data_IF_225692501908
#
_entry.id   IF_225692501908
#
_cell.length_a   1.000
_cell.length_b   1.000
_cell.length_c   1.000
_cell.angle_alpha   90.00
_cell.angle_beta   90.00
_cell.angle_gamma   90.00
#
_symmetry.space_group_name_H-M   'P 1'
#
loop_
_entity.id
_entity.type
_entity.pdbx_description
1 polymer ?
#
# COMPACT_ATOMS: atom_id res chain seq x y z
N UNK A 1 -3.70 -23.10 -18.36
CA UNK A 1 -3.08 -24.18 -17.11
C UNK A 1 -3.24 -23.53 -16.06
N UNK A 2 -3.95 -22.45 -15.48
CA UNK A 2 -4.15 -21.98 -14.52
C UNK A 2 -3.66 -22.53 -13.07
N UNK A 3 -3.30 -22.29 -12.46
CA UNK A 3 -3.30 -22.91 -10.74
C UNK A 3 -4.87 -22.37 -10.41
N UNK A 4 -5.90 -23.52 -10.06
CA UNK A 4 -6.84 -23.66 -9.48
C UNK A 4 -6.31 -23.91 -8.66
N UNK A 5 -6.63 -23.04 -7.04
CA UNK A 5 -6.55 -23.40 -5.65
C UNK A 5 -7.45 -24.43 -5.74
N UNK A 6 -6.85 -26.11 -5.29
CA UNK A 6 -7.85 -27.34 -5.12
C UNK A 6 -7.99 -27.18 -4.01
N UNK A 7 -8.59 -26.95 -3.27
CA UNK A 7 -9.55 -27.57 -2.15
C UNK A 7 -9.79 -28.77 -2.09
N UNK A 8 -8.90 -29.94 -1.59
CA UNK A 8 -8.86 -31.32 -1.05
C UNK A 8 -9.62 -30.98 0.01
N UNK A 9 -10.92 -31.61 0.62
CA UNK A 9 -11.36 -31.75 1.63
C UNK A 9 -10.69 -33.35 1.84
N UNK A 10 -10.23 -33.16 3.36
CA UNK A 10 -10.13 -34.29 3.84
C UNK A 10 -10.85 -34.64 5.80
N UNK A 11 -11.52 -35.59 5.79
CA UNK A 11 -12.52 -35.35 7.23
C UNK A 11 -12.15 -36.23 7.90
N UNK A 12 -12.06 -35.43 9.20
CA UNK A 12 -11.62 -36.23 10.68
C UNK A 12 -10.63 -36.02 11.40
N UNK A 13 -10.84 -35.33 12.34
CA UNK A 13 -9.53 -35.52 13.78
C UNK A 13 -8.44 -35.22 14.09
N UNK A 14 -8.32 -33.63 14.61
CA UNK A 14 -8.32 -33.98 15.88
C UNK A 14 -6.60 -33.36 16.49
N UNK A 15 -6.30 -31.83 16.56
CA UNK A 15 -5.25 -31.39 17.39
C UNK A 15 -3.84 -31.43 16.55
N UNK A 16 -3.91 -30.79 15.56
CA UNK A 16 -2.70 -30.05 14.82
C UNK A 16 -3.03 -28.76 14.31
N UNK A 17 -4.38 -28.36 14.65
CA UNK A 17 -4.83 -27.13 14.03
C UNK A 17 -4.33 -25.57 14.14
N UNK A 18 -3.25 -25.14 15.13
CA UNK A 18 -2.82 -23.66 15.44
C UNK A 18 -1.44 -23.16 14.85
N UNK A 19 -1.10 -23.90 14.28
CA UNK A 19 0.54 -23.17 13.98
C UNK A 19 0.73 -23.08 12.94
N UNK A 20 -0.10 -23.65 11.76
CA UNK A 20 0.23 -23.54 10.01
C UNK A 20 -0.49 -22.77 9.49
N UNK A 21 -1.95 -21.82 9.72
CA UNK A 21 -3.13 -21.34 8.73
C UNK A 21 -3.29 -20.13 9.11
N UNK A 22 -3.55 -19.48 9.98
CA UNK A 22 -4.00 -18.00 10.53
C UNK A 22 -3.18 -16.84 10.31
N UNK A 23 -1.79 -16.62 9.73
CA UNK A 23 -0.95 -16.04 9.99
C UNK A 23 -0.22 -14.90 9.42
N UNK A 24 -0.76 -14.12 8.38
CA UNK A 24 -0.23 -13.44 7.35
C UNK A 24 -0.58 -12.78 6.62
N UNK A 25 -1.10 -11.22 7.18
CA UNK A 25 -0.94 -10.27 6.69
C UNK A 25 -0.28 -9.85 5.53
N UNK A 26 -0.78 -9.66 4.43
CA UNK A 26 0.47 -9.50 3.30
C UNK A 26 1.04 -7.70 3.47
N UNK A 27 0.09 -6.63 4.07
CA UNK A 27 0.28 -5.56 4.73
C UNK A 27 -0.28 -5.14 5.73
N UNK A 28 0.06 -4.10 6.19
CA UNK A 28 -0.24 -3.67 7.59
C UNK A 28 -0.16 -2.22 7.26
N UNK A 29 0.07 -1.58 6.51
CA UNK A 29 0.22 -0.17 6.03
C UNK A 29 0.29 0.07 4.73
N UNK A 30 -0.07 1.17 4.25
CA UNK A 30 0.02 1.45 2.45
C UNK A 30 2.02 1.21 1.77
N UNK A 31 1.94 -0.08 1.25
CA UNK A 31 2.99 -0.05 0.61
C UNK A 31 3.09 0.55 -0.82
N UNK A 32 2.42 1.62 -1.14
CA UNK A 32 2.32 2.43 -2.42
C UNK A 32 1.45 3.85 -1.78
N UNK A 33 2.18 5.06 -2.50
CA UNK A 33 1.80 6.57 -1.71
C UNK A 33 0.95 6.86 -2.04
N UNK A 34 -0.35 6.92 -1.22
CA UNK A 34 -1.72 6.93 -1.32
C UNK A 34 -2.33 8.30 -1.73
N UNK A 35 -1.50 9.71 -1.01
CA UNK A 35 -1.08 11.06 -1.63
C UNK A 35 -1.61 10.69 -2.83
N UNK A 36 -0.93 10.64 -3.81
CA UNK A 36 -1.42 10.95 -5.53
C UNK A 36 -2.73 10.35 -5.80
N UNK A 37 -3.17 8.73 -5.32
CA UNK A 37 -4.65 8.61 -5.84
C UNK A 37 -5.90 9.99 -5.45
N UNK A 38 -5.59 10.08 -3.80
CA UNK A 38 -6.50 11.18 -3.01
C UNK A 38 -6.77 12.43 -3.89
N UNK A 39 -5.20 12.85 -3.95
CA UNK A 39 -5.23 14.16 -5.48
C UNK A 39 -6.18 14.02 -6.62
N UNK A 40 -6.11 12.91 -6.89
CA UNK A 40 -6.32 12.57 -8.55
C UNK A 40 -8.11 12.47 -8.21
N UNK A 41 -8.62 11.55 -7.27
CA UNK A 41 -10.14 11.65 -6.42
C UNK A 41 -10.81 13.15 -6.49
N UNK A 42 -9.76 13.87 -5.82
CA UNK A 42 -10.28 14.90 -5.29
C UNK A 42 -10.14 16.17 -6.81
N UNK A 43 -9.26 15.87 -7.90
CA UNK A 43 -9.08 16.70 -8.80
C UNK A 43 -10.46 16.47 -9.70
N UNK A 44 -11.01 14.79 -10.09
CA UNK A 44 -11.99 13.97 -10.33
C UNK A 44 -13.46 14.55 -9.76
N UNK A 45 -13.52 15.04 -8.91
CA UNK A 45 -14.45 15.34 -8.35
C UNK A 45 -15.43 13.66 -7.92
N UNK A 46 -14.54 12.74 -8.12
CA UNK A 46 -15.46 11.53 -8.00
C UNK A 46 -16.20 11.26 -7.00
N UNK A 47 -17.24 10.61 -6.57
CA UNK A 47 -17.98 10.38 -5.88
C UNK A 47 -18.46 8.85 -5.43
N UNK A 48 -18.33 7.92 -7.06
CA UNK A 48 -18.24 6.34 -6.27
C UNK A 48 -17.02 5.98 -6.84
N UNK A 49 -16.28 5.53 -5.54
CA UNK A 49 -14.52 5.46 -5.54
C UNK A 49 -14.78 4.03 -5.30
N UNK A 50 -13.67 2.91 -5.99
CA UNK A 50 -13.41 1.93 -6.31
C UNK A 50 -12.40 1.75 -6.19
N UNK A 51 -11.65 0.43 -4.82
CA UNK A 51 -10.12 0.56 -4.62
C UNK A 51 -9.85 -1.35 -4.23
N UNK A 52 -8.74 -1.56 -4.55
CA UNK A 52 -8.27 -3.05 -3.85
C UNK A 52 -8.30 -2.97 -2.64
N UNK A 53 -8.38 -3.18 -1.51
CA UNK A 53 -8.61 -2.60 -0.16
C UNK A 53 -6.86 -2.79 0.35
N UNK A 54 -6.36 -3.56 -0.12
CA UNK A 54 -5.23 -4.19 0.85
C UNK A 54 -5.37 -4.17 2.73
N UNK A 55 -4.77 -3.54 3.60
CA UNK A 55 -5.22 -3.07 5.12
C UNK A 55 -5.82 -1.81 4.84
N UNK A 56 -6.54 -1.51 4.26
CA UNK A 56 -7.23 -0.13 4.19
C UNK A 56 -6.80 1.27 4.10
N UNK A 57 -4.95 1.07 4.60
CA UNK A 57 -4.26 2.52 5.15
C UNK A 57 -4.29 3.23 3.46
N UNK A 58 -4.47 2.51 2.88
CA UNK A 58 -4.20 3.63 0.89
C UNK A 58 -5.72 3.83 0.48
N UNK A 59 -6.42 2.64 0.30
CA UNK A 59 -8.16 2.75 0.02
C UNK A 59 -9.16 4.02 0.91
N UNK A 60 -8.76 4.00 2.19
CA UNK A 60 -9.44 4.80 2.86
C UNK A 60 -8.93 6.29 3.24
N UNK A 61 -8.20 6.51 2.37
CA UNK A 61 -7.49 7.86 2.37
C UNK A 61 -8.21 8.31 1.11
N UNK A 62 -8.72 7.44 0.43
CA UNK A 62 -9.55 8.51 -1.08
C UNK A 62 -10.57 9.03 -0.33
N UNK A 63 -11.36 8.76 0.86
CA UNK A 63 -12.31 9.19 1.86
C UNK A 63 -11.97 10.77 1.17
N UNK A 64 -12.98 11.53 1.14
CA UNK A 64 -13.50 13.34 1.11
C UNK A 64 -14.79 13.43 1.24
N UNK A 65 -15.10 14.31 1.37
CA UNK A 65 -16.48 15.06 1.79
C UNK A 65 -17.46 14.87 0.80
N UNK A 66 -16.87 14.89 -0.32
CA UNK A 66 -17.57 14.69 -2.12
C UNK A 66 -17.84 13.15 -2.20
N UNK A 67 -17.32 12.08 -1.66
CA UNK A 67 -17.23 11.14 -1.96
C UNK A 67 -18.45 10.41 -1.21
N UNK A 68 -19.40 9.82 -1.85
CA UNK A 68 -20.62 9.27 -1.53
C UNK A 68 -20.52 7.81 -1.07
N UNK A 69 -19.51 6.93 -1.90
CA UNK A 69 -19.51 5.43 -1.78
C UNK A 69 -18.26 5.12 -1.72
N UNK A 70 -17.55 4.82 -1.10
CA UNK A 70 -16.55 3.99 -1.24
C UNK A 70 -16.56 2.11 -0.78
N UNK A 71 -16.19 1.22 -2.25
CA UNK A 71 -15.75 -0.08 -2.18
C UNK A 71 -14.93 -0.36 -2.26
N UNK A 72 -14.26 -1.55 -1.19
CA UNK A 72 -13.12 -1.76 -0.82
C UNK A 72 -13.04 -3.29 -1.08
N UNK A 73 -12.07 -3.71 -2.20
CA UNK A 73 -11.85 -5.41 -2.85
C UNK A 73 -10.72 -5.64 -2.41
N UNK A 74 -11.11 -6.81 -1.68
CA UNK A 74 -9.51 -7.60 -1.39
C UNK A 74 -10.13 -9.56 -1.37
N UNK A 75 -9.26 -10.36 -1.68
CA UNK A 75 -9.74 -11.59 -1.42
C UNK A 75 -9.08 -12.31 -0.08
N UNK A 76 -8.50 -11.63 0.82
CA UNK A 76 -8.19 -11.82 1.76
C UNK A 76 -9.28 -11.23 2.92
N UNK A 77 -9.55 -12.00 3.51
CA UNK A 77 -10.60 -11.59 4.73
C UNK A 77 -9.83 -10.70 5.94
N UNK A 78 -8.96 -11.12 6.42
CA UNK A 78 -7.90 -10.48 7.36
C UNK A 78 -7.35 -9.47 6.84
N UNK A 79 -7.24 -8.98 5.64
CA UNK A 79 -6.97 -7.58 4.92
C UNK A 79 -8.55 -6.68 5.48
N UNK A 80 -9.27 -7.17 4.93
CA UNK A 80 -10.65 -6.70 4.90
C UNK A 80 -10.97 -6.11 6.69
N UNK A 81 -10.73 -7.07 7.14
CA UNK A 81 -10.51 -6.88 8.72
C UNK A 81 -9.95 -5.81 9.42
N UNK A 82 -8.74 -5.59 8.63
CA UNK A 82 -7.84 -4.69 9.22
C UNK A 82 -8.55 -3.23 8.56
N UNK A 83 -8.74 -3.18 7.68
CA UNK A 83 -9.65 -1.92 7.11
C UNK A 83 -10.71 -1.25 7.71
N UNK A 84 -11.40 -3.27 8.23
CA UNK A 84 -12.94 -2.49 8.98
C UNK A 84 -12.68 -1.93 10.13
N UNK A 85 -11.30 -2.74 10.80
CA UNK A 85 -10.99 -1.97 12.21
C UNK A 85 -10.37 -0.63 12.21
N UNK A 86 -9.21 -0.10 11.25
CA UNK A 86 -9.24 1.21 10.55
C UNK A 86 -10.23 2.56 10.94
N UNK A 87 -11.34 2.23 9.96
CA UNK A 87 -12.70 2.51 9.89
C UNK A 87 -13.38 2.83 11.35
N UNK A 88 -13.34 2.40 12.44
CA UNK A 88 -13.96 2.44 13.50
C UNK A 88 -12.82 3.11 14.01
N UNK A 89 -11.42 2.77 14.32
CA UNK A 89 -10.58 3.50 14.83
C UNK A 89 -10.75 5.08 14.42
N UNK A 90 -10.90 5.09 12.90
CA UNK A 90 -11.16 6.50 12.46
C UNK A 90 -12.49 7.62 13.09
N UNK A 91 -13.75 6.91 13.38
CA UNK A 91 -14.52 7.29 13.75
C UNK A 91 -14.65 7.68 15.60
N UNK A 92 -14.15 6.34 16.26
CA UNK A 92 -14.19 6.48 17.67
C UNK A 92 -12.96 7.85 17.92
N UNK A 93 -11.72 7.80 17.86
CA UNK A 93 -10.71 8.03 18.09
C UNK A 93 -10.24 9.87 17.58
N UNK A 94 -9.72 9.89 17.73
CA UNK A 94 -8.84 11.77 17.89
C UNK A 94 -7.89 11.31 17.14
N UNK A 95 -7.18 12.35 16.51
CA UNK A 95 -5.78 11.45 15.34
C UNK A 95 -4.42 11.32 16.62
N UNK A 96 -4.48 11.73 16.82
CA UNK A 96 -3.48 11.39 18.52
C UNK A 96 -3.63 9.98 19.09
N UNK A 97 -4.61 9.65 19.59
CA UNK A 97 -5.25 8.56 20.10
C UNK A 97 -5.21 7.34 18.89
N UNK A 98 -5.56 7.58 17.40
CA UNK A 98 -5.43 6.86 16.50
C UNK A 98 -4.07 6.66 16.49
N UNK A 99 -2.76 7.62 15.87
CA UNK A 99 -1.43 7.54 15.88
C UNK A 99 -1.05 6.72 16.86
N UNK A 100 -1.08 6.82 18.37
CA UNK A 100 -1.11 5.96 19.85
C UNK A 100 -1.40 4.46 19.81
N UNK A 101 -2.36 4.08 18.72
CA UNK A 101 -3.32 2.94 18.38
C UNK A 101 -2.03 2.34 17.45
N UNK A 102 -2.05 2.79 16.45
CA UNK A 102 -0.70 2.39 15.53
C UNK A 102 0.76 2.14 16.05
N UNK A 103 1.08 3.25 16.43
CA UNK A 103 2.56 2.88 17.09
C UNK A 103 3.32 3.90 15.99
N UNK A 104 2.73 4.45 15.39
CA UNK A 104 3.24 5.88 14.74
C UNK A 104 4.10 6.84 15.45
N UNK A 105 4.95 6.85 15.09
CA UNK A 105 6.13 8.00 15.74
C UNK A 105 5.44 9.67 16.13
N UNK A 106 5.59 10.25 17.67
CA UNK A 106 6.22 9.72 18.42
C UNK A 106 6.33 7.90 19.36
N UNK A 107 4.69 7.68 19.17
CA UNK A 107 4.53 6.56 19.81
C UNK A 107 5.03 5.05 19.61
N UNK A 108 5.41 5.13 20.75
CA UNK A 108 6.02 2.91 21.14
C UNK A 108 5.32 2.38 20.97
N UNK A 109 5.23 1.60 20.08
CA UNK A 109 4.19 0.24 19.94
C UNK A 109 4.11 -0.71 21.46
N UNK A 110 5.30 -0.83 22.32
CA UNK A 110 5.73 -1.52 23.72
C UNK A 110 4.89 -0.91 24.62
N UNK A 111 4.94 0.54 24.38
CA UNK A 111 4.13 1.45 25.77
C UNK A 111 2.72 1.42 25.75
N UNK A 112 2.04 0.99 24.94
CA UNK A 112 0.34 1.08 24.36
C UNK A 112 -0.13 0.00 24.06
N UNK A 113 0.01 -0.77 24.73
CA UNK A 113 -0.70 -2.07 24.74
C UNK A 113 -1.52 -2.46 25.44
N UNK A 114 -1.65 -2.04 26.72
CA UNK A 114 -3.11 -1.83 27.59
C UNK A 114 -3.97 -0.77 26.62
N UNK A 115 -4.01 0.28 26.19
CA UNK A 115 -4.38 1.42 25.64
C UNK A 115 -4.85 0.66 24.45
N UNK A 116 -4.23 0.23 23.22
CA UNK A 116 -5.21 -0.53 22.27
C UNK A 116 -5.68 -1.86 22.56
N UNK A 117 -5.56 -2.54 23.19
CA UNK A 117 -6.13 -3.59 24.03
C UNK A 117 -7.95 -3.02 24.18
N UNK A 118 -7.48 -2.26 25.12
CA UNK A 118 -8.89 -1.68 25.92
C UNK A 118 -9.94 -1.24 24.74
N UNK A 119 -9.07 0.05 23.61
CA UNK A 119 -9.71 0.14 22.35
C UNK A 119 -10.05 -0.50 21.60
N UNK A 120 -9.40 -1.19 21.08
CA UNK A 120 -9.96 -2.76 20.35
C UNK A 120 -11.07 -3.11 20.56
N UNK A 121 -10.93 -4.13 22.09
CA UNK A 121 -12.39 -4.55 22.53
C UNK A 121 -13.69 -3.88 22.51
N UNK A 122 -13.72 -2.11 22.87
CA UNK A 122 -14.36 -1.40 22.81
C UNK A 122 -15.70 -1.22 21.17
N UNK A 123 -14.76 -1.72 20.43
CA UNK A 123 -15.20 -1.60 18.67
C UNK A 123 -16.11 -2.67 18.51
N UNK A 124 -16.45 -2.61 17.41
CA UNK A 124 -17.40 -3.87 16.94
C UNK A 124 -17.00 -4.02 15.26
N UNK A 125 -16.57 -4.40 14.71
CA UNK A 125 -16.60 -4.10 13.47
C UNK A 125 -16.23 -6.01 12.67
N UNK A 126 -16.83 -6.00 10.82
CA UNK A 126 -16.61 -6.59 10.70
C UNK A 126 -14.88 -7.90 10.63
N UNK A 127 -14.87 -8.92 10.65
CA UNK A 127 -13.85 -10.22 11.17
C UNK A 127 -12.99 -9.61 12.41
N UNK A 128 -13.37 -9.03 13.63
CA UNK A 128 -13.13 -8.95 14.57
C UNK A 128 -12.24 -9.82 14.85
N UNK A 129 -12.73 -10.96 15.10
CA UNK A 129 -12.48 -12.53 15.65
C UNK A 129 -11.10 -12.79 14.96
N UNK A 130 -11.11 -12.55 14.04
CA UNK A 130 -9.32 -12.82 12.89
C UNK A 130 -8.92 -12.14 13.98
N UNK A 131 -8.93 -10.79 13.50
CA UNK A 131 -7.90 -9.78 14.20
C UNK A 131 -7.57 -9.45 14.99
N UNK A 132 -8.33 -10.16 16.38
CA UNK A 132 -7.87 -10.49 17.67
C UNK A 132 -7.23 -11.33 17.93
N UNK A 133 -7.20 -12.57 16.96
CA UNK A 133 -6.49 -13.26 16.94
C UNK A 133 -4.58 -13.37 16.68
N UNK A 134 -4.75 -12.48 15.67
CA UNK A 134 -3.43 -11.76 15.28
C UNK A 134 -3.40 -10.74 16.37
N UNK A 135 -3.69 -9.94 17.06
CA UNK A 135 -3.52 -9.57 17.83
C UNK A 135 -2.76 -10.02 19.09
N UNK A 136 -3.30 -10.90 19.51
CA UNK A 136 -3.06 -11.81 20.51
C UNK A 136 -1.99 -12.79 20.51
N UNK A 137 -1.31 -12.80 19.31
CA UNK A 137 0.19 -13.36 18.54
C UNK A 137 0.61 -12.68 18.28
N UNK A 138 0.63 -11.67 17.96
CA UNK A 138 1.55 -10.19 18.39
C UNK A 138 1.60 -9.78 19.58
N UNK A 139 1.39 -10.45 20.88
CA UNK A 139 1.03 -9.89 22.22
C UNK A 139 0.70 -8.64 22.40
N UNK A 140 -0.26 -8.23 21.39
CA UNK A 140 -0.98 -6.65 21.84
C UNK A 140 0.07 -5.90 21.51
N UNK A 141 0.90 -5.89 20.67
CA UNK A 141 1.83 -4.89 19.96
C UNK A 141 1.56 -4.59 18.53
N UNK A 142 2.02 -3.10 18.22
CA UNK A 142 1.24 -2.58 17.04
C UNK A 142 1.41 -3.64 16.05
N UNK A 143 0.50 -3.51 15.22
CA UNK A 143 0.42 -4.56 13.94
C UNK A 143 0.90 -3.66 12.76
N UNK A 144 1.44 -2.43 13.01
CA UNK A 144 2.11 -1.57 12.05
C UNK A 144 3.50 -2.08 11.55
N UNK A 145 3.65 -2.48 10.07
CA UNK A 145 4.71 -3.18 9.99
C UNK A 145 4.60 -5.12 10.09
N UNK A 146 3.54 -5.41 10.64
CA UNK A 146 3.70 -7.00 10.85
C UNK A 146 3.10 -7.45 9.41
N UNK A 147 2.69 -7.14 8.25
CA UNK A 147 2.69 -7.05 7.26
C UNK A 147 3.90 -8.01 6.37
N UNK A 148 3.51 -8.56 5.57
CA UNK A 148 4.99 -9.51 5.07
C UNK A 148 5.48 -8.91 4.26
N UNK A 149 5.48 -7.34 3.39
CA UNK A 149 6.03 -6.35 2.63
C UNK A 149 6.65 -5.90 3.96
N UNK A 150 6.48 -5.06 4.69
CA UNK A 150 6.67 -4.70 5.76
C UNK A 150 8.00 -4.89 6.35
N UNK A 151 8.16 -6.76 6.21
CA UNK A 151 8.60 -7.14 7.27
C UNK A 151 10.25 -7.04 6.51
N UNK A 152 9.63 -7.51 4.97
CA UNK A 152 10.89 -7.20 4.01
C UNK A 152 11.62 -6.05 4.49
N UNK A 153 11.26 -4.62 4.76
CA UNK A 153 12.18 -3.67 4.78
C UNK A 153 12.45 -3.62 6.48
N UNK A 154 12.16 -4.45 7.24
CA UNK A 154 12.64 -4.55 8.46
C UNK A 154 14.23 -5.39 8.59
N UNK A 155 14.38 -6.37 7.62
CA UNK A 155 15.34 -7.00 7.32
C UNK A 155 16.25 -6.03 6.69
N UNK A 156 15.62 -4.87 5.67
CA UNK A 156 16.89 -4.58 4.70
C UNK A 156 17.19 -2.96 5.31
N UNK A 157 16.11 -2.50 6.25
CA UNK A 157 16.86 -1.51 7.28
C UNK A 157 17.84 -1.69 8.34
N UNK A 158 18.16 -3.08 8.93
CA UNK A 158 18.96 -3.99 9.90
C UNK A 158 20.30 -3.82 8.75
N UNK A 159 20.21 -4.49 7.16
CA UNK A 159 21.41 -4.65 6.54
C UNK A 159 22.17 -2.81 5.95
N UNK A 160 21.23 -2.01 6.00
CA UNK A 160 21.74 -0.70 5.35
C UNK A 160 22.68 -0.28 6.85
N UNK A 161 21.45 -0.26 7.83
CA UNK A 161 22.46 0.51 9.30
C UNK A 161 23.56 -0.01 9.20
N UNK A 162 23.63 -1.74 9.42
CA UNK A 162 24.83 -2.43 9.42
C UNK A 162 26.17 -2.10 8.71
N UNK A 163 25.56 -1.69 7.17
CA UNK A 163 26.62 -1.25 5.84
C UNK A 163 27.01 0.22 6.28
N UNK A 164 25.79 1.01 6.83
CA UNK A 164 26.17 2.71 6.49
C UNK A 164 26.77 2.77 7.94
N UNK A 165 26.82 2.23 9.00
CA UNK A 165 26.55 2.96 10.64
C UNK A 165 25.86 4.09 10.47
N UNK A 166 26.43 5.17 11.42
CA UNK A 166 25.96 6.58 11.41
C UNK A 166 25.12 7.49 10.35
N UNK A 167 26.24 6.93 9.11
CA UNK A 167 25.93 8.10 7.86
C UNK A 167 24.17 7.57 6.75
N UNK A 168 23.58 6.28 7.53
CA UNK A 168 22.57 5.56 7.51
C UNK A 168 21.24 7.09 7.61
N UNK A 169 21.69 7.55 8.74
CA UNK A 169 20.61 8.53 9.56
C UNK A 169 21.29 10.36 9.33
N UNK A 170 22.16 10.89 8.84
CA UNK A 170 22.51 11.83 8.07
C UNK A 170 22.00 12.24 7.22
N UNK A 171 21.60 11.46 6.24
CA UNK A 171 20.50 11.67 5.51
C UNK A 171 18.91 12.18 5.68
N UNK A 172 18.50 11.32 7.11
CA UNK A 172 17.51 12.36 7.52
C UNK A 172 17.45 13.21 8.24
N UNK A 173 18.87 13.77 8.64
CA UNK A 173 19.26 14.81 9.56
C UNK A 173 18.96 15.85 8.71
N UNK A 174 19.00 16.17 7.35
CA UNK A 174 18.81 17.00 6.99
C UNK A 174 17.16 17.67 6.67
N UNK A 175 17.50 19.07 7.07
CA UNK A 175 15.93 19.69 6.61
C UNK A 175 15.70 20.86 5.94
N UNK A 176 16.32 20.94 4.55
CA UNK A 176 15.99 21.32 3.50
C UNK A 176 16.79 20.15 2.10
N UNK A 177 16.12 20.37 0.72
CA UNK A 177 16.80 20.14 -0.11
C UNK A 177 18.37 20.17 -0.80
N UNK A 178 18.55 21.67 -0.33
CA UNK A 178 20.17 22.14 -0.34
C UNK A 178 20.90 20.97 0.70
N UNK A 179 20.41 20.79 1.11
CA UNK A 179 21.72 20.20 2.50
C UNK A 179 21.94 18.66 2.08
N UNK A 180 20.33 18.49 1.98
CA UNK A 180 20.51 16.89 1.39
C UNK A 180 21.06 16.69 -0.26
N UNK A 181 20.98 17.44 -0.92
CA UNK A 181 21.92 17.56 -2.33
C UNK A 181 23.10 17.18 -1.83
N UNK A 182 23.58 18.35 -0.93
CA UNK A 182 25.36 18.56 -0.56
C UNK A 182 25.57 17.30 0.38
N UNK A 183 24.73 16.32 1.22
CA UNK A 183 25.29 15.19 1.82
C UNK A 183 25.37 14.06 0.58
N UNK A 184 23.97 13.98 -0.34
CA UNK A 184 24.22 13.24 -1.25
C UNK A 184 25.70 13.51 -2.61
N UNK A 185 25.85 14.22 -2.48
CA UNK A 185 27.31 14.77 -3.31
C UNK A 185 28.46 14.51 -2.66
N UNK A 186 28.56 14.84 -1.81
CA UNK A 186 29.81 14.45 -0.22
C UNK A 186 30.45 14.05 0.36
N UNK A 187 29.04 13.40 1.22
CA UNK A 187 28.73 12.57 2.36
C UNK A 187 28.15 11.29 2.31
N UNK A 188 27.32 11.21 1.62
CA UNK A 188 26.31 9.72 1.26
C UNK A 188 27.65 8.40 0.37
N UNK A 189 27.35 7.44 1.35
CA UNK A 189 28.20 6.26 0.69
C UNK A 189 28.08 5.78 -0.47
N UNK A 190 27.49 5.94 -1.28
CA UNK A 190 27.54 5.29 -2.91
C UNK A 190 28.00 4.20 -3.18
N UNK A 191 28.96 3.85 -2.98
CA UNK A 191 29.87 2.41 -3.24
C UNK A 191 28.92 1.88 -2.13
N UNK A 192 28.37 1.58 -1.03
CA UNK A 192 27.74 0.64 -0.42
C UNK A 192 26.42 0.96 -0.85
N UNK A 193 25.77 2.13 -1.20
CA UNK A 193 24.32 2.27 -1.77
C UNK A 193 24.18 1.18 -2.89
N UNK A 194 25.38 0.98 -4.01
CA UNK A 194 25.54 0.47 -4.78
C UNK A 194 25.23 -1.09 -4.92
N UNK A 195 25.88 -1.27 -3.47
CA UNK A 195 26.02 -2.82 -3.60
C UNK A 195 24.50 -3.00 -2.90
N UNK A 196 23.98 -2.59 -2.28
CA UNK A 196 22.88 -2.47 -1.62
C UNK A 196 22.22 -2.95 -2.43
N UNK A 197 21.82 -2.07 -3.77
CA UNK A 197 21.02 -1.96 -4.50
C UNK A 197 20.92 -3.26 -5.68
N UNK A 198 22.05 -3.41 -5.64
CA UNK A 198 22.79 -5.10 -6.51
C UNK A 198 21.62 -6.30 -5.78
N UNK A 199 22.16 -6.49 -4.47
CA UNK A 199 21.95 -7.30 -3.43
C UNK A 199 19.99 -7.18 -3.30
N UNK A 200 19.62 -6.20 -3.66
CA UNK A 200 17.84 -6.00 -3.98
C UNK A 200 17.70 -6.62 -5.20
N UNK A 201 18.59 -5.51 -6.43
CA UNK A 201 18.30 -6.26 -7.50
C UNK A 201 18.59 -7.50 -8.19
N UNK A 202 19.36 -8.73 -7.65
CA UNK A 202 19.20 -9.70 -7.39
C UNK A 202 18.19 -10.45 -7.56
N UNK A 203 17.62 -10.75 -8.37
CA UNK A 203 16.28 -12.35 -9.04
C UNK A 203 16.20 -12.97 -7.78
N UNK A 204 17.15 -13.86 -7.47
CA UNK A 204 17.18 -14.69 -6.48
C UNK A 204 16.67 -14.21 -4.40
N UNK A 205 17.40 -13.17 -4.31
CA UNK A 205 16.81 -12.15 -3.41
C UNK A 205 15.54 -11.86 -3.15
N UNK A 206 15.08 -11.03 -4.39
CA UNK A 206 13.80 -10.12 -4.46
C UNK A 206 12.39 -11.56 -4.61
N UNK A 207 12.57 -13.11 -5.32
CA UNK A 207 11.73 -13.80 -5.04
C UNK A 207 11.52 -14.70 -3.63
N UNK A 208 12.96 -14.44 -3.27
CA UNK A 208 12.90 -15.17 -1.25
C UNK A 208 12.42 -14.15 -0.02
N UNK A 209 12.87 -12.74 -0.61
CA UNK A 209 11.66 -11.51 0.14
C UNK A 209 10.88 -11.32 0.43
N UNK A 210 9.77 -11.32 -1.32
CA UNK A 210 8.52 -10.69 -1.53
C UNK A 210 7.21 -11.41 -1.64
N UNK A 211 7.83 -12.24 -2.68
CA UNK A 211 6.71 -13.27 -3.08
C UNK A 211 6.82 -14.92 -3.51
N UNK A 212 8.02 -15.37 -2.35
CA UNK A 212 7.94 -16.95 -1.77
C UNK A 212 7.81 -17.94 -3.29
N UNK A 213 7.62 -17.91 -4.67
CA UNK A 213 7.65 -18.31 -5.98
C UNK A 213 7.06 -17.49 -7.10
N UNK A 214 5.55 -16.77 -6.65
CA UNK A 214 4.95 -16.42 -7.54
C UNK A 214 5.68 -15.27 -8.10
N UNK A 215 6.78 -14.80 -8.54
CA UNK A 215 7.21 -13.94 -9.03
C UNK A 215 6.64 -13.27 -10.38
N UNK A 216 5.79 -12.02 -10.47
CA UNK A 216 5.35 -11.46 -11.94
C UNK A 216 6.56 -11.44 -12.60
N UNK A 217 5.92 -12.38 -13.86
CA UNK A 217 6.94 -12.29 -14.74
C UNK A 217 7.49 -10.92 -15.40
N UNK A 218 8.66 -10.18 -15.05
CA UNK A 218 8.75 -8.87 -15.61
C UNK A 218 9.05 -8.76 -17.05
N UNK A 219 8.46 -7.90 -17.61
CA UNK A 219 8.62 -7.11 -19.18
C UNK A 219 9.05 -5.99 -19.42
N UNK A 220 9.94 -5.10 -17.97
CA UNK A 220 10.12 -3.96 -18.62
C UNK A 220 11.17 -4.42 -18.84
N UNK A 221 11.69 -3.65 -19.89
CA UNK A 221 13.80 -4.11 -20.38
C UNK A 221 14.30 -3.55 -19.87
N UNK A 222 14.66 -2.57 -19.09
CA UNK A 222 15.54 -1.99 -18.06
C UNK A 222 16.38 -3.15 -16.82
N UNK A 223 17.34 -3.12 -16.50
CA UNK A 223 18.20 -3.72 -15.85
C UNK A 223 17.44 -3.72 -14.38
N UNK A 224 17.23 -4.82 -13.00
CA UNK A 224 16.93 -4.04 -11.78
C UNK A 224 17.93 -3.22 -11.13
N UNK A 225 18.86 -3.25 -11.23
CA UNK A 225 19.59 -2.37 -10.81
C UNK A 225 19.68 -0.89 -11.52
N UNK A 226 19.54 -0.74 -12.84
CA UNK A 226 18.67 0.84 -13.36
C UNK A 226 17.90 1.39 -12.38
N UNK A 227 16.75 0.18 -12.67
CA UNK A 227 15.26 0.69 -12.51
C UNK A 227 14.75 1.30 -11.15
N UNK A 228 15.94 0.58 -9.71
CA UNK A 228 15.45 0.91 -8.64
C UNK A 228 16.63 2.05 -8.10
N UNK A 229 18.21 2.69 -9.17
CA UNK A 229 18.84 3.43 -8.95
C UNK A 229 17.73 4.69 -9.97
N UNK A 230 17.27 4.75 -10.44
CA UNK A 230 16.47 5.27 -10.97
C UNK A 230 15.48 5.95 -10.29
N UNK A 231 14.68 4.92 -9.45
CA UNK A 231 14.15 5.94 -8.61
C UNK A 231 14.49 5.94 -7.30
N UNK A 232 14.91 5.91 -6.50
CA UNK A 232 15.70 6.27 -5.84
C UNK A 232 16.33 7.67 -6.23
N UNK A 233 17.06 7.76 -7.02
CA UNK A 233 17.54 9.28 -7.47
C UNK A 233 16.25 9.92 -7.69
N UNK A 234 15.45 9.76 -8.87
CA UNK A 234 14.06 10.51 -8.15
C UNK A 234 13.38 10.68 -6.88
N UNK A 235 13.74 10.22 -6.02
CA UNK A 235 13.40 10.14 -4.81
C UNK A 235 14.16 11.09 -3.73
N UNK A 236 15.13 11.24 -3.96
CA UNK A 236 16.30 11.84 -3.13
C UNK A 236 16.37 13.12 -4.03
N UNK A 237 16.02 13.58 -5.41
CA UNK A 237 15.92 14.53 -5.62
C UNK A 237 14.90 15.67 -5.75
N UNK A 238 13.83 15.13 -5.51
CA UNK A 238 12.48 15.58 -5.77
C UNK A 238 11.83 15.89 -4.05
N UNK A 239 12.19 14.67 -2.96
CA UNK A 239 11.68 14.87 -2.03
C UNK A 239 12.86 15.24 -0.79
N UNK A 240 12.47 15.04 0.13
CA UNK A 240 13.67 14.94 1.76
C UNK A 240 13.37 13.54 2.28
N UNK A 241 14.48 12.72 2.22
CA UNK A 241 14.34 11.80 2.87
C UNK A 241 13.38 11.15 4.03
N UNK A 242 13.75 12.51 5.11
CA UNK A 242 12.74 12.52 5.86
C UNK A 242 11.35 12.55 5.69
N UNK A 243 10.95 13.26 5.02
CA UNK A 243 9.60 12.91 4.38
C UNK A 243 8.98 12.29 3.79
N UNK A 244 9.55 10.78 3.48
CA UNK A 244 9.48 9.91 2.66
C UNK A 244 9.41 8.72 3.34
N UNK A 245 7.66 8.04 3.12
CA UNK A 245 7.74 7.20 4.20
C UNK A 245 8.70 5.32 3.35
N UNK A 246 8.84 5.81 2.35
CA UNK A 246 9.15 4.72 1.36
C UNK A 246 10.76 4.64 1.86
N UNK A 247 11.25 5.64 1.61
CA UNK A 247 12.54 5.78 1.88
C UNK A 247 13.43 5.63 3.25
N UNK A 248 12.65 6.39 4.13
CA UNK A 248 12.90 5.11 5.62
C UNK A 248 12.24 4.46 5.88
N UNK A 249 11.07 3.36 5.50
CA UNK A 249 11.42 2.14 5.45
C UNK A 249 12.38 1.06 4.93
N UNK A 250 12.63 1.53 3.52
CA UNK A 250 14.12 0.78 2.82
C UNK A 250 15.33 1.39 3.87
N UNK A 251 15.24 2.40 4.20
CA UNK A 251 16.77 2.55 4.93
C UNK A 251 16.68 3.00 6.65
N UNK A 252 15.86 2.80 7.26
CA UNK A 252 15.79 2.57 8.58
C UNK A 252 14.82 1.15 8.94
N UNK A 253 14.15 0.84 8.24
CA UNK A 253 13.13 -0.28 8.52
C UNK A 253 12.17 -0.13 9.37
N UNK A 254 11.99 1.33 9.61
CA UNK A 254 10.71 1.73 10.39
C UNK A 254 10.62 3.36 9.81
N UNK A 255 9.04 3.98 10.22
CA UNK A 255 8.99 5.20 9.75
C UNK A 255 9.44 6.18 11.33
N UNK A 256 10.61 6.35 11.17
CA UNK A 256 11.01 7.23 12.50
C UNK A 256 10.84 8.28 13.10
N UNK A 257 10.80 9.31 11.34
CA UNK A 257 10.53 10.76 11.74
C UNK A 257 8.86 10.95 11.23
N UNK A 258 8.12 11.27 11.90
CA UNK A 258 7.30 11.90 11.70
C UNK A 258 6.88 12.43 10.83
N UNK A 259 7.33 13.07 10.01
CA UNK A 259 7.04 13.91 8.68
C UNK A 259 7.13 13.06 7.68
N UNK A 260 7.87 11.36 7.62
CA UNK A 260 7.35 10.56 6.58
C UNK A 260 6.77 9.93 6.81
N UNK A 261 5.39 10.05 7.54
CA UNK A 261 4.82 9.35 8.36
C UNK A 261 3.22 9.30 6.92
N UNK A 262 2.73 8.33 6.51
CA UNK A 262 1.84 8.34 5.42
C UNK A 262 0.55 9.45 5.37
N UNK A 263 -0.22 9.66 4.04
CA UNK A 263 -1.11 10.82 4.20
C UNK A 263 -2.10 9.91 5.51
N UNK A 264 -2.49 9.30 5.42
CA UNK A 264 -3.46 8.83 6.30
C UNK A 264 -3.51 9.25 7.89
N UNK A 265 -1.81 9.49 8.24
CA UNK A 265 -1.73 10.38 9.79
C UNK A 265 -1.21 12.06 9.38
N UNK A 266 -2.00 12.44 8.79
CA UNK A 266 -2.25 14.20 8.27
C UNK A 266 -3.30 14.33 8.64
N UNK A 267 -3.14 15.86 9.67
CA UNK A 267 -4.77 15.83 10.25
C UNK A 267 -6.38 16.22 9.23
N UNK A 268 -5.87 16.78 8.12
CA UNK A 268 -6.47 17.15 7.35
C UNK A 268 -7.27 16.14 6.60
N UNK A 269 -6.34 14.90 6.13
CA UNK A 269 -6.55 13.58 5.39
C UNK A 269 -7.24 13.40 6.34
N UNK A 270 -7.35 12.89 8.10
CA UNK A 270 -7.80 12.16 9.06
C UNK A 270 -9.04 12.91 9.41
N UNK A 271 -9.27 13.91 9.49
CA UNK A 271 -10.27 14.91 9.62
C UNK A 271 -11.31 14.43 8.53
N UNK A 272 -11.15 15.00 6.94
CA UNK A 272 -11.66 14.65 6.15
C UNK A 272 -12.71 13.51 5.85
N UNK A 273 -11.76 12.05 5.92
CA UNK A 273 -11.64 10.89 6.43
C UNK A 273 -12.54 10.42 7.61
N UNK A 274 -12.74 11.06 8.87
CA UNK A 274 -13.24 11.11 9.94
C UNK A 274 -14.88 11.89 9.69
N UNK A 275 -14.75 13.36 8.65
CA UNK A 275 -16.09 13.24 8.91
C UNK A 275 -17.17 12.41 7.39
N UNK A 276 -16.35 11.84 6.56
CA UNK A 276 -17.40 11.00 5.24
C UNK A 276 -17.30 10.08 6.10
N UNK A 277 -16.49 9.18 7.30
CA UNK A 277 -17.25 7.88 7.92
C UNK A 277 -18.52 8.26 9.13
N UNK A 278 -18.43 9.34 8.97
CA UNK A 278 -20.02 9.95 9.48
C UNK A 278 -20.95 9.80 8.94
N UNK A 279 -20.70 9.76 7.29
CA UNK A 279 -22.11 9.98 6.97
C UNK A 279 -22.11 9.08 6.18
N UNK A 280 -21.30 7.94 5.75
CA UNK A 280 -20.74 6.95 5.13
C UNK A 280 -20.05 5.81 5.76
N UNK A 281 -20.63 4.37 5.73
CA UNK A 281 -19.80 3.09 5.83
C UNK A 281 -19.21 2.71 4.55
N UNK A 282 -18.08 2.38 4.61
CA UNK A 282 -17.09 1.53 3.39
C UNK A 282 -17.76 0.51 3.34
N UNK A 283 -18.54 0.06 1.96
CA UNK A 283 -18.73 -1.19 1.70
C UNK A 283 -17.32 -2.26 1.39
N UNK A 284 -17.25 -3.41 2.26
CA UNK A 284 -15.74 -4.66 2.24
C UNK A 284 -16.34 -5.53 1.35
N UNK A 285 -15.68 -5.95 0.51
CA UNK A 285 -15.98 -7.72 -0.32
C UNK A 285 -14.87 -8.14 -0.86
N UNK A 286 -15.17 -9.66 0.01
CA UNK A 286 -14.58 -10.40 -0.36
C UNK A 286 -14.91 -10.92 -1.38
N UNK A 287 -13.97 -10.46 -3.13
CA UNK A 287 -14.33 -11.07 -4.54
C UNK A 287 -12.63 -10.58 -4.87
N UNK A 288 -13.07 -10.88 -6.23
CA UNK A 288 -11.97 -10.78 -6.95
C UNK A 288 -12.50 -9.77 -7.49
N UNK A 289 -11.70 -8.10 -7.67
CA UNK A 289 -11.69 -7.28 -8.58
C UNK A 289 -12.81 -7.29 -9.84
N UNK A 290 -12.02 -7.71 -10.52
CA UNK A 290 -13.16 -7.70 -12.05
C UNK A 290 -14.62 -8.33 -12.47
N UNK A 291 -14.68 -9.54 -11.06
CA UNK A 291 -15.54 -10.10 -11.46
C UNK A 291 -16.70 -9.68 -10.51
N UNK A 292 -16.62 -8.84 -8.91
CA UNK A 292 -16.68 -7.74 -8.86
C UNK A 292 -17.75 -6.67 -9.88
N UNK A 293 -16.69 -5.84 -10.36
CA UNK A 293 -16.89 -5.07 -11.69
C UNK A 293 -17.98 -5.32 -12.35
N UNK A 294 -17.77 -6.40 -12.83
CA UNK A 294 -18.78 -7.04 -13.96
C UNK A 294 -20.34 -7.33 -13.31
N UNK A 295 -20.50 -6.92 -12.35
CA UNK A 295 -21.97 -6.85 -11.78
C UNK A 295 -22.30 -5.70 -11.17
N UNK A 296 -21.52 -4.40 -11.06
CA UNK A 296 -21.43 -3.30 -11.32
C UNK A 296 -21.60 -1.85 -12.20
N UNK A 297 -22.04 -0.91 -11.63
CA UNK A 297 -22.11 0.36 -12.59
C UNK A 297 -22.20 1.65 -12.06
N UNK A 298 -21.80 2.82 -12.69
CA UNK A 298 -21.43 4.59 -12.35
C UNK A 298 -20.45 4.35 -11.28
N UNK A 299 -19.22 3.69 -11.17
CA UNK A 299 -18.01 4.12 -10.51
C UNK A 299 -17.55 4.97 -11.41
N UNK A 300 -17.13 6.45 -10.68
CA UNK A 300 -16.16 7.60 -11.64
C UNK A 300 -14.69 7.24 -11.21
N UNK A 301 -14.33 6.54 -10.00
CA UNK A 301 -12.90 5.70 -10.13
C UNK A 301 -12.78 4.35 -9.51
N UNK A 302 -11.77 3.85 -10.15
CA UNK A 302 -11.23 2.51 -9.99
C UNK A 302 -9.62 2.70 -10.06
N UNK A 303 -9.57 2.39 -8.49
CA UNK A 303 -8.08 1.91 -8.56
C UNK A 303 -7.72 0.46 -8.17
N UNK A 304 -6.80 -0.17 -9.22
CA UNK A 304 -6.18 -1.50 -9.44
C UNK A 304 -5.46 -1.85 -8.89
N UNK A 305 -4.15 -0.43 -8.47
CA UNK A 305 -3.14 -0.50 -7.48
C UNK A 305 -2.28 -1.57 -8.91
N UNK A 306 -1.42 -2.74 -8.40
CA UNK A 306 -0.27 -3.15 -9.19
C UNK A 306 -1.23 -4.77 -9.56
N UNK A 307 -2.38 -5.13 -9.30
CA UNK A 307 -3.45 -6.13 -8.97
C UNK A 307 -2.84 -6.69 -10.48
N UNK A 308 -3.48 -5.61 -11.63
CA UNK A 308 -3.26 -6.39 -13.23
C UNK A 308 -1.97 -7.04 -13.06
N UNK A 309 -0.83 -6.83 -12.48
CA UNK A 309 0.42 -7.66 -13.01
C UNK A 309 0.44 -8.79 -12.64
N UNK A 310 -0.48 -9.67 -12.18
CA UNK A 310 -1.02 -11.04 -11.71
C UNK A 310 -2.05 -11.48 -12.84
N UNK A 311 -2.19 -10.84 -13.57
CA UNK A 311 -3.37 -11.31 -14.63
C UNK A 311 -2.40 -12.07 -16.17
N UNK A 312 -3.09 -13.19 -16.23
CA UNK A 312 -2.80 -13.66 -17.51
C UNK A 312 -3.85 -13.90 -18.61
N UNK A 313 -3.22 -14.33 -19.94
CA UNK A 313 -4.01 -15.16 -20.98
C UNK A 313 -5.19 -14.05 -21.25
N UNK A 314 -6.43 -14.87 -21.29
CA UNK A 314 -7.67 -13.94 -21.72
C UNK A 314 -8.07 -12.78 -20.80
N UNK A 315 -7.68 -13.20 -19.32
CA UNK A 315 -7.84 -12.24 -18.42
C UNK A 315 -6.96 -10.99 -18.36
N UNK A 316 -5.61 -10.97 -18.46
CA UNK A 316 -5.24 -10.16 -18.88
C UNK A 316 -5.52 -9.42 -20.27
N UNK A 317 -6.04 -9.82 -21.68
CA UNK A 317 -5.90 -9.10 -22.62
C UNK A 317 -7.58 -8.17 -22.19
N UNK A 318 -8.16 -8.65 -21.24
CA UNK A 318 -9.46 -8.11 -21.51
C UNK A 318 -10.24 -7.51 -20.52
N UNK A 319 -9.52 -7.56 -19.34
CA UNK A 319 -9.84 -6.77 -17.79
C UNK A 319 -10.69 -5.43 -18.20
N UNK A 320 -10.00 -4.82 -18.97
CA UNK A 320 -10.64 -3.16 -19.06
C UNK A 320 -12.07 -3.26 -20.18
N UNK A 321 -12.35 -3.90 -20.70
CA UNK A 321 -12.56 -4.78 -21.25
C UNK A 321 -13.91 -5.61 -20.25
N UNK A 322 -14.17 -5.67 -19.89
CA UNK A 322 -14.84 -6.50 -18.75
C UNK A 322 -15.30 -5.32 -17.67
N UNK A 323 -14.45 -4.86 -17.38
CA UNK A 323 -15.02 -3.54 -16.46
C UNK A 323 -15.81 -2.46 -16.73
N UNK A 324 -15.11 -1.88 -17.98
CA UNK A 324 -15.89 -0.82 -19.10
C UNK A 324 -17.31 -0.43 -18.87
N UNK A 325 -17.95 -1.42 -18.44
CA UNK A 325 -19.36 -1.38 -18.35
C UNK A 325 -19.88 -0.62 -16.84
N UNK A 326 -18.85 -1.21 -15.77
CA UNK A 326 -18.84 -0.35 -14.51
C UNK A 326 -18.44 1.13 -14.43
N UNK A 327 -17.92 1.80 -15.34
CA UNK A 327 -17.34 3.23 -14.92
C UNK A 327 -18.87 4.11 -15.67
N UNK A 328 -18.77 4.93 -15.06
CA UNK A 328 -19.86 6.35 -15.27
C UNK A 328 -19.44 6.75 -16.61
N UNK A 329 -20.05 7.59 -16.93
CA UNK A 329 -19.46 8.47 -17.78
C UNK A 329 -18.52 9.08 -18.18
N UNK A 330 -17.27 9.27 -18.30
CA UNK A 330 -16.39 10.02 -18.12
C UNK A 330 -15.23 9.05 -16.87
N UNK A 331 -15.67 8.42 -16.48
CA UNK A 331 -15.03 7.01 -14.94
C UNK A 331 -13.85 6.99 -15.50
N UNK A 332 -13.09 6.58 -14.52
CA UNK A 332 -11.49 6.54 -14.61
C UNK A 332 -10.99 5.18 -14.24
N UNK A 333 -9.92 4.85 -14.64
CA UNK A 333 -9.41 3.96 -14.13
C UNK A 333 -8.02 4.09 -13.88
N UNK A 334 -7.36 3.82 -12.55
CA UNK A 334 -6.17 3.75 -12.26
C UNK A 334 -5.12 2.58 -12.18
N UNK A 335 -4.19 2.57 -13.09
CA UNK A 335 -3.39 1.18 -12.54
C UNK A 335 -1.79 1.12 -12.87
N UNK A 336 -1.04 0.83 -11.35
CA UNK A 336 -0.32 1.26 -11.16
C UNK A 336 0.51 -0.53 -11.84
N UNK A 337 1.46 -0.20 -12.34
CA UNK A 337 2.37 -1.71 -12.79
C UNK A 337 3.93 -1.67 -12.31
N UNK A 338 4.19 -2.11 -11.48
CA UNK A 338 5.73 -2.12 -11.02
C UNK A 338 6.90 -2.78 -11.93
N UNK A 339 6.72 -4.39 -12.15
CA UNK A 339 7.55 -4.64 -12.58
C UNK A 339 7.51 -5.40 -14.19
N UNK A 340 6.17 -5.18 -14.09
CA UNK A 340 4.90 -5.82 -15.23
C UNK A 340 4.45 -4.61 -15.73
N UNK A 341 3.70 -4.66 -16.93
CA UNK A 341 2.91 -4.37 -17.35
C UNK A 341 2.05 -5.15 -18.67
N UNK A 342 0.85 -4.86 -17.62
CA UNK A 342 -0.24 -5.79 -18.70
C UNK A 342 -0.49 -5.26 -20.05
N UNK A 343 -0.48 -6.50 -20.54
CA UNK A 343 -0.78 -6.81 -22.09
C UNK A 343 -2.58 -6.55 -22.20
N UNK A 344 -2.85 -5.44 -22.11
CA UNK A 344 -4.23 -5.26 -22.36
C UNK A 344 -4.77 -4.42 -23.34
N UNK A 345 -6.40 -4.76 -24.06
CA UNK A 345 -7.41 -4.04 -24.97
C UNK A 345 -7.39 -2.74 -24.03
N UNK A 346 -7.28 -1.21 -24.85
CA UNK A 346 -7.40 -0.24 -24.25
C UNK A 346 -8.75 0.29 -25.31
N UNK A 347 -9.00 -0.66 -26.15
CA UNK A 347 -9.91 0.78 -27.17
C UNK A 347 -11.18 0.81 -26.11
N UNK A 348 -11.54 2.08 -26.65
CA UNK A 348 -12.55 2.63 -25.90
C UNK A 348 -12.06 3.28 -24.23
N UNK A 349 -10.97 3.63 -24.73
CA UNK A 349 -10.56 4.81 -23.22
C UNK A 349 -9.56 5.40 -23.79
N UNK A 350 -9.46 6.66 -23.35
CA UNK A 350 -8.60 7.72 -23.23
C UNK A 350 -7.46 7.95 -22.48
N UNK A 351 -5.91 7.87 -22.68
CA UNK A 351 -5.06 8.25 -21.81
C UNK A 351 -5.20 9.28 -21.18
N UNK A 352 -5.02 9.53 -19.90
CA UNK A 352 -5.00 10.92 -19.56
C UNK A 352 -3.96 11.29 -18.33
N UNK A 353 -3.21 10.08 -18.58
CA UNK A 353 -2.20 10.28 -17.42
C UNK A 353 -1.30 11.51 -17.50
N UNK A 354 -1.10 12.27 -18.53
CA UNK A 354 -0.37 13.30 -18.46
C UNK A 354 -1.13 14.40 -17.88
N UNK A 355 -2.65 14.54 -17.73
CA UNK A 355 -3.60 15.27 -16.46
C UNK A 355 -2.79 15.77 -15.02
N UNK A 356 -1.89 14.29 -15.43
CA UNK A 356 -1.65 14.20 -13.45
C UNK A 356 -0.22 13.92 -13.19
N UNK A 357 0.61 13.92 -14.39
CA UNK A 357 2.01 14.69 -14.42
C UNK A 357 2.31 14.60 -12.78
N UNK A 358 1.75 15.69 -12.65
CA UNK A 358 2.38 16.07 -10.79
C UNK A 358 2.39 15.29 -9.70
N UNK A 359 0.97 14.99 -10.07
CA UNK A 359 0.45 13.79 -8.89
C UNK A 359 1.96 12.75 -9.10
N UNK A 360 1.89 11.85 -10.29
CA UNK A 360 2.74 10.83 -10.30
C UNK A 360 4.23 11.50 -9.80
N UNK A 361 4.41 12.87 -10.25
CA UNK A 361 6.15 12.67 -10.06
C UNK A 361 6.26 13.30 -8.32
N UNK A 362 5.48 13.10 -8.02
CA UNK A 362 5.40 13.37 -6.30
C UNK A 362 5.02 12.36 -5.33
N UNK A 363 4.92 11.27 -6.54
CA UNK A 363 3.99 10.06 -5.97
C UNK A 363 5.68 9.48 -4.89
N UNK A 364 5.53 9.14 -3.39
CA UNK A 364 7.10 8.67 -2.59
C UNK A 364 7.52 7.57 -2.82
N UNK A 365 6.86 6.75 -3.65
CA UNK A 365 7.18 5.22 -3.92
C UNK A 365 8.28 5.31 -4.94
N UNK A 366 8.19 5.98 -5.80
CA UNK A 366 8.73 5.49 -7.98
C UNK A 366 8.98 4.67 -8.31
N UNK A 367 8.45 3.09 -7.90
CA UNK A 367 8.76 2.10 -7.77
C UNK A 367 7.49 1.77 -8.78
N UNK A 368 6.11 2.73 -9.29
CA UNK A 368 5.10 2.18 -10.08
C UNK A 368 5.50 3.04 -11.57
N UNK A 369 5.16 2.34 -12.40
CA UNK A 369 4.42 3.00 -13.61
C UNK A 369 3.03 3.14 -12.94
N UNK A 370 2.61 5.24 -13.55
CA UNK A 370 0.77 4.87 -13.38
C UNK A 370 0.40 5.56 -14.88
N UNK A 371 -0.65 4.12 -15.07
CA UNK A 371 -1.36 4.97 -15.99
C UNK A 371 -3.02 4.95 -15.15
N UNK A 372 -3.25 6.54 -16.17
CA UNK A 372 -5.07 6.95 -15.80
C UNK A 372 -5.47 6.87 -17.03
N UNK A 373 -6.58 6.15 -17.32
CA UNK A 373 -7.46 5.47 -18.86
C UNK A 373 -9.00 6.19 -18.13
N UNK A 374 -9.48 7.40 -19.26
CA UNK A 374 -10.77 7.53 -19.15
C UNK A 374 -11.29 7.06 -19.90
N UNK A 375 -12.54 6.40 -19.24
CA UNK A 375 -14.04 6.04 -20.45
C UNK A 375 -14.21 6.82 -21.71
N UNK A 376 -14.45 6.08 -22.57
CA UNK A 376 -14.60 7.36 -23.81
C UNK A 376 -16.15 6.80 -24.70
#
# INVERSE_FOLDING_TARGET
MCFVIKNIADPFQGSFMSEKYFNKLNYSMANEDSEMERRIVKKLQSKKVLSVCGSGSRALTLLSPIVEKLDCIDLSEAQLGLAALRVELIKELELDDYLKFWGYSPYSPEDNIEFRKETFKALSFEAKEIIEEIFEVNEWTSLLYKGKWENSFSLFGKAVKFLFGSKAHNLFKCENLDEQQAYLKKGFPWKRWNFVIRVIGNRATFNALLYKGDFIKKNIPMPHFDYYSKAFNTLFANGLARDNFFVQLCMLGKIEYKEGSPIETNSDCFGEMKESLNKLTPGFKQKDIVGYLEEQYGYDYISFSDVPSYFSGELEKNFLQKVKPSLAEDGVVVIRSYLRIPEVDRTGYTDITYKFKDEIEQEKTQMYRVEVLQKS
#
